data_IF_613651083580
#
_entry.id   IF_613651083580
#
_cell.length_a   1.000
_cell.length_b   1.000
_cell.length_c   1.000
_cell.angle_alpha   90.00
_cell.angle_beta   90.00
_cell.angle_gamma   90.00
#
_symmetry.space_group_name_H-M   'P 1'
#
loop_
_entity.id
_entity.type
_entity.pdbx_description
1 polymer ?
#
# COMPACT_ATOMS: atom_id res chain seq x y z
N UNK A 1 8.32 14.45 -21.61
CA UNK A 1 7.75 13.53 -21.85
C UNK A 1 7.84 12.58 -21.25
N UNK A 2 8.44 11.96 -21.99
CA UNK A 2 9.24 10.22 -21.61
C UNK A 2 9.63 10.43 -20.08
N UNK A 3 10.36 11.11 -19.47
CA UNK A 3 10.77 10.95 -17.86
C UNK A 3 9.43 10.96 -16.95
N UNK A 4 8.63 11.60 -17.64
CA UNK A 4 7.63 11.69 -16.10
C UNK A 4 6.54 10.13 -16.98
N UNK A 5 6.65 9.69 -18.05
CA UNK A 5 5.97 8.31 -18.02
C UNK A 5 6.59 7.22 -17.43
N UNK A 6 8.23 7.13 -17.62
CA UNK A 6 8.88 6.37 -17.24
C UNK A 6 8.52 6.27 -15.40
N UNK A 7 8.18 7.69 -14.57
CA UNK A 7 8.14 7.47 -13.08
C UNK A 7 6.54 7.16 -12.42
N UNK A 8 5.76 7.20 -13.76
CA UNK A 8 4.53 6.31 -13.80
C UNK A 8 4.41 5.15 -13.96
N UNK A 9 5.62 4.43 -14.62
CA UNK A 9 5.92 3.01 -15.05
C UNK A 9 6.47 2.65 -13.78
N UNK A 10 7.37 3.34 -13.12
CA UNK A 10 8.13 2.99 -11.76
C UNK A 10 7.16 2.67 -10.53
N UNK A 11 6.41 4.09 -10.64
CA UNK A 11 5.26 4.03 -9.32
C UNK A 11 4.49 2.88 -9.88
N UNK A 12 3.77 2.06 -11.04
CA UNK A 12 3.42 1.04 -10.83
C UNK A 12 3.78 -0.38 -11.39
N UNK A 13 5.25 -0.21 -11.41
CA UNK A 13 5.90 -1.50 -10.85
C UNK A 13 5.76 -2.09 -9.33
N UNK A 14 6.37 -0.53 -8.45
CA UNK A 14 6.47 -0.46 -6.92
C UNK A 14 4.74 -1.17 -6.54
N UNK A 15 3.54 -0.61 -6.84
CA UNK A 15 2.40 -0.63 -6.79
C UNK A 15 2.19 -2.04 -7.19
N UNK A 16 2.75 -2.91 -8.08
CA UNK A 16 2.48 -4.58 -8.63
C UNK A 16 3.19 -5.51 -7.32
N UNK A 17 4.62 -4.85 -6.97
CA UNK A 17 5.64 -5.39 -5.95
C UNK A 17 4.78 -5.29 -4.29
N UNK A 18 4.11 -4.19 -4.41
CA UNK A 18 3.25 -4.40 -3.09
C UNK A 18 2.38 -5.08 -2.73
N UNK A 19 1.27 -4.94 -4.04
CA UNK A 19 0.31 -5.92 -3.84
C UNK A 19 0.37 -7.30 -3.80
N UNK A 20 1.80 -7.96 -4.96
CA UNK A 20 2.22 -9.08 -4.49
C UNK A 20 2.50 -9.75 -3.07
N UNK A 21 3.54 -8.88 -2.87
CA UNK A 21 3.85 -8.81 -0.69
C UNK A 21 2.16 -8.84 0.13
N UNK A 22 1.47 -8.04 -0.03
CA UNK A 22 0.36 -8.53 0.55
C UNK A 22 -0.29 -9.39 0.68
N UNK A 23 -0.26 -10.22 -0.72
CA UNK A 23 -1.25 -11.33 -1.22
C UNK A 23 -0.44 -12.33 -0.76
N UNK A 24 1.16 -12.22 -0.83
CA UNK A 24 1.87 -13.26 0.09
C UNK A 24 2.06 -13.59 1.61
N UNK A 25 1.85 -12.18 2.34
CA UNK A 25 1.90 -12.23 3.27
C UNK A 25 0.57 -12.06 4.24
N UNK A 26 -0.68 -12.13 3.71
CA UNK A 26 -2.15 -11.93 4.36
C UNK A 26 -1.72 -12.64 5.25
N UNK A 27 -1.48 -14.05 5.74
CA UNK A 27 -1.91 -15.01 6.08
C UNK A 27 -0.70 -14.76 7.85
N UNK A 28 0.09 -14.36 7.52
CA UNK A 28 1.32 -14.27 8.50
C UNK A 28 0.67 -13.57 9.26
N UNK A 29 0.55 -13.87 10.89
CA UNK A 29 0.54 -12.83 12.05
C UNK A 29 2.16 -12.74 12.56
N UNK A 30 2.13 -11.92 13.36
CA UNK A 30 3.39 -11.44 13.67
C UNK A 30 2.57 -11.24 15.56
N UNK A 31 3.19 -11.46 16.40
CA UNK A 31 2.51 -10.81 17.71
C UNK A 31 3.95 -9.91 18.11
N UNK A 32 3.61 -8.58 17.79
CA UNK A 32 3.62 -7.17 18.92
C UNK A 32 3.40 -7.33 20.09
N UNK A 33 4.35 -7.50 21.10
CA UNK A 33 3.58 -7.81 22.58
C UNK A 33 2.89 -8.12 22.85
N UNK A 34 1.47 -7.80 23.11
CA UNK A 34 0.14 -8.62 23.91
C UNK A 34 -0.66 -8.89 22.56
N UNK A 35 -0.52 -7.95 21.69
CA UNK A 35 -1.02 -7.44 20.34
C UNK A 35 -0.64 -8.68 19.02
N UNK A 36 -1.47 -9.68 18.10
CA UNK A 36 -1.16 -9.86 17.21
C UNK A 36 -1.72 -9.31 15.81
N UNK A 37 -1.05 -8.77 15.48
CA UNK A 37 -0.88 -7.91 13.90
C UNK A 37 -0.39 -8.70 12.93
N UNK A 38 -1.42 -8.60 11.85
CA UNK A 38 -1.17 -9.28 10.05
C UNK A 38 0.47 -8.49 9.99
N UNK A 39 1.53 -9.54 8.95
CA UNK A 39 2.64 -9.22 8.88
C UNK A 39 2.54 -8.28 7.80
N UNK A 40 1.53 -8.50 6.82
CA UNK A 40 1.33 -7.97 5.49
C UNK A 40 0.80 -6.48 5.91
N UNK A 41 0.20 -6.27 7.14
CA UNK A 41 -0.13 -4.99 7.48
C UNK A 41 1.07 -3.89 7.80
N UNK A 42 2.23 -4.19 8.67
CA UNK A 42 3.26 -3.52 9.25
C UNK A 42 4.42 -3.43 7.72
N UNK A 43 4.32 -4.65 6.94
CA UNK A 43 5.28 -4.60 5.52
C UNK A 43 4.61 -3.57 4.72
N UNK A 44 3.12 -3.39 4.33
CA UNK A 44 2.34 -3.21 3.59
C UNK A 44 3.00 -1.41 4.13
N UNK A 45 2.44 -0.98 5.13
CA UNK A 45 3.06 0.35 5.64
C UNK A 45 4.14 1.05 5.61
N UNK A 46 5.22 -0.01 5.67
CA UNK A 46 6.46 0.27 5.68
C UNK A 46 7.02 0.87 4.25
N UNK A 47 6.76 -0.80 3.36
CA UNK A 47 6.95 -0.39 1.73
C UNK A 47 6.18 0.47 1.20
N UNK A 48 5.48 0.80 1.37
CA UNK A 48 4.40 1.82 1.00
C UNK A 48 4.83 3.28 0.86
N UNK A 49 4.87 3.32 2.40
CA UNK A 49 6.31 4.73 3.24
C UNK A 49 7.34 5.10 2.14
N UNK A 50 7.89 4.09 2.07
CA UNK A 50 9.34 4.37 1.89
C UNK A 50 9.36 4.23 0.09
N UNK A 51 8.14 3.51 -0.44
CA UNK A 51 8.16 3.65 -1.95
C UNK A 51 7.72 5.06 -2.15
N UNK A 52 6.81 5.58 -1.22
CA UNK A 52 6.47 6.99 -1.35
C UNK A 52 7.31 8.06 -1.61
N UNK A 53 8.29 7.79 -0.06
CA UNK A 53 9.67 8.61 -0.30
C UNK A 53 10.69 8.71 -1.30
N UNK A 54 10.69 7.55 -1.33
CA UNK A 54 11.83 7.33 -2.82
C UNK A 54 11.18 7.78 -4.01
N UNK A 55 9.87 7.74 -4.72
CA UNK A 55 9.68 7.84 -5.65
C UNK A 55 9.48 9.71 -5.29
N UNK A 56 9.33 10.38 -4.33
CA UNK A 56 9.39 11.73 -3.82
C UNK A 56 11.04 12.61 -4.52
N UNK A 57 11.76 11.60 -3.68
CA UNK A 57 13.14 11.81 -3.26
C UNK A 57 13.73 11.67 -5.27
N UNK A 58 13.71 10.53 -5.55
CA UNK A 58 14.48 10.54 -6.79
C UNK A 58 13.72 11.06 -8.35
N UNK A 59 12.37 11.52 -7.81
CA UNK A 59 11.21 12.35 -9.10
C UNK A 59 11.55 13.86 -9.02
N UNK A 60 11.52 14.53 -7.54
CA UNK A 60 11.15 15.68 -7.15
C UNK A 60 9.92 16.01 -7.25
N UNK A 61 9.42 15.29 -7.41
CA UNK A 61 7.66 15.11 -7.99
C UNK A 61 6.59 14.28 -7.10
N UNK A 62 5.67 14.76 -6.68
CA UNK A 62 4.63 14.09 -6.10
C UNK A 62 4.01 13.19 -6.96
N UNK A 63 3.48 13.36 -8.09
CA UNK A 63 2.64 12.90 -9.16
C UNK A 63 3.43 11.37 -8.80
N UNK A 64 4.18 10.56 -9.29
CA UNK A 64 4.40 9.49 -9.01
C UNK A 64 3.72 8.48 -7.30
N UNK A 65 3.63 9.39 -6.46
CA UNK A 65 3.59 8.77 -4.95
C UNK A 65 2.01 8.46 -5.82
N UNK A 66 1.16 10.05 -6.12
CA UNK A 66 -0.24 9.87 -6.41
C UNK A 66 -0.56 8.65 -7.35
N UNK A 67 0.54 8.37 -7.73
CA UNK A 67 0.22 7.60 -9.19
C UNK A 67 -0.60 5.84 -8.28
N UNK A 68 1.27 5.89 -7.20
CA UNK A 68 1.31 4.86 -6.48
C UNK A 68 0.04 4.28 -6.24
N UNK A 69 -0.40 5.47 -5.43
CA UNK A 69 -1.71 5.11 -4.63
C UNK A 69 -3.01 4.44 -5.70
N UNK A 70 -3.13 5.38 -6.67
CA UNK A 70 -3.92 4.63 -7.58
C UNK A 70 -4.32 3.93 -8.09
N UNK A 71 -2.64 3.15 -8.79
CA UNK A 71 -2.10 2.22 -9.62
C UNK A 71 -2.63 0.96 -8.43
N UNK A 72 -2.23 1.52 -6.73
CA UNK A 72 -2.49 0.31 -5.70
C UNK A 72 -3.79 -0.46 -5.34
N UNK A 73 -4.58 0.60 -5.59
CA UNK A 73 -5.97 0.28 -5.22
C UNK A 73 -6.89 -0.26 -6.33
N UNK A 74 -6.41 0.28 -8.03
CA UNK A 74 -6.72 -0.63 -8.82
C UNK A 74 -6.19 -2.13 -8.50
N UNK A 75 -5.30 -2.53 -8.50
CA UNK A 75 -4.53 -3.46 -8.88
C UNK A 75 -4.64 -4.55 -7.41
N UNK A 76 -5.22 -4.02 -5.74
CA UNK A 76 -6.33 -4.64 -4.83
C UNK A 76 -7.21 -5.16 -5.27
N UNK A 77 -8.34 -4.30 -6.24
CA UNK A 77 -9.35 -4.57 -6.43
C UNK A 77 -10.09 -6.39 -6.18
N UNK A 78 -9.24 -6.93 -7.23
CA UNK A 78 -10.01 -8.13 -7.40
C UNK A 78 -9.61 -9.23 -6.43
N UNK A 79 -8.71 -8.88 -5.38
CA UNK A 79 -8.81 -9.45 -4.25
C UNK A 79 -9.56 -9.14 -2.89
N UNK A 80 -10.50 -7.84 -3.21
CA UNK A 80 -11.60 -7.31 -2.29
C UNK A 80 -12.76 -8.12 -2.65
N UNK A 81 -13.25 -8.89 -3.87
CA UNK A 81 -14.07 -9.00 -4.12
C UNK A 81 -14.62 -11.11 -3.15
N UNK A 82 -15.93 -11.52 -3.52
CA UNK A 82 -16.08 -12.66 -2.47
C UNK A 82 -15.35 -13.92 -3.40
N UNK A 83 -14.45 -13.93 -4.79
CA UNK A 83 -14.55 -15.58 -5.31
C UNK A 83 -13.37 -15.88 -4.81
N UNK A 84 -12.64 -16.67 -5.76
CA UNK A 84 -11.62 -17.37 -5.67
C UNK A 84 -10.05 -16.64 -5.39
N UNK A 85 -10.22 -15.29 -5.49
CA UNK A 85 -9.08 -14.78 -4.83
C UNK A 85 -9.71 -13.64 -3.91
N UNK A 86 -11.09 -13.31 -3.79
CA UNK A 86 -11.32 -12.41 -3.45
C UNK A 86 -11.67 -12.32 -1.35
N UNK A 87 -11.21 -13.61 -1.50
CA UNK A 87 -11.28 -14.33 0.27
C UNK A 87 -10.29 -13.97 1.14
N UNK A 88 -9.20 -12.74 0.41
CA UNK A 88 -7.87 -12.71 0.81
C UNK A 88 -8.25 -11.33 1.87
N UNK A 89 -9.16 -10.25 1.42
CA UNK A 89 -9.80 -8.81 1.99
C UNK A 89 -10.97 -8.60 2.17
N UNK A 90 -11.40 -9.84 1.76
CA UNK A 90 -13.27 -10.30 3.06
C UNK A 90 -13.16 -10.52 4.03
N UNK A 91 -13.81 -10.14 5.32
CA UNK A 91 -13.14 -11.05 5.86
C UNK A 91 -14.29 -12.02 5.87
N UNK A 92 -13.71 -13.30 5.47
CA UNK A 92 -13.73 -15.00 5.18
C UNK A 92 -13.40 -15.43 6.64
N UNK A 93 -14.35 -16.22 7.21
CA UNK A 93 -14.27 -16.94 8.29
C UNK A 93 -14.04 -17.83 7.74
N UNK A 94 -12.61 -18.75 7.85
CA UNK A 94 -11.88 -19.91 7.60
C UNK A 94 -11.73 -20.42 8.66
N UNK A 95 -11.72 -21.11 9.27
CA UNK A 95 -11.69 -22.27 10.30
C UNK A 95 -11.90 -21.07 11.82
N UNK A 96 -12.92 -20.28 11.79
CA UNK A 96 -13.50 -19.49 12.83
C UNK A 96 -12.55 -18.36 13.30
N UNK A 97 -11.76 -17.90 12.56
CA UNK A 97 -10.91 -16.59 12.90
C UNK A 97 -11.90 -15.48 11.75
N UNK A 98 -12.51 -14.56 11.61
CA UNK A 98 -12.81 -13.34 11.03
C UNK A 98 -11.58 -12.66 10.68
N UNK A 99 -11.25 -12.46 9.63
CA UNK A 99 -10.27 -11.50 9.22
C UNK A 99 -10.70 -10.19 8.78
N UNK A 100 -10.81 -9.27 10.03
CA UNK A 100 -10.46 -8.13 9.61
C UNK A 100 -9.64 -7.15 8.95
N UNK A 101 -8.49 -7.91 8.53
CA UNK A 101 -7.20 -7.33 8.22
C UNK A 101 -7.17 -6.92 7.26
N UNK A 102 -8.52 -7.40 6.23
CA UNK A 102 -8.10 -6.79 4.73
C UNK A 102 -8.69 -5.57 4.37
N UNK A 103 -9.52 -4.91 4.77
CA UNK A 103 -9.64 -3.35 4.56
C UNK A 103 -8.72 -2.35 4.99
N UNK A 104 -8.91 -3.01 6.25
CA UNK A 104 -7.31 -2.03 6.74
C UNK A 104 -6.34 -1.81 6.33
N UNK A 105 -5.75 -3.42 5.72
CA UNK A 105 -4.46 -3.32 4.67
C UNK A 105 -4.78 -2.60 2.92
N UNK A 106 -6.00 -2.39 2.60
CA UNK A 106 -6.43 -1.61 1.58
C UNK A 106 -6.76 -0.14 2.00
N UNK A 107 -6.72 0.45 3.15
CA UNK A 107 -6.99 1.90 3.55
C UNK A 107 -5.67 2.15 3.78
N UNK A 108 -4.23 1.03 4.37
CA UNK A 108 -3.34 1.83 4.04
C UNK A 108 -2.63 1.88 2.82
N UNK A 109 -2.60 1.12 2.21
CA UNK A 109 -2.06 1.03 1.04
C UNK A 109 -2.37 2.02 -0.09
N UNK A 110 -3.87 2.51 -0.10
CA UNK A 110 -4.09 4.17 -0.44
C UNK A 110 -3.78 4.91 0.29
N UNK A 111 -4.20 5.04 1.31
CA UNK A 111 -4.01 6.43 2.41
C UNK A 111 -2.34 6.65 2.64
N UNK A 112 -1.42 5.76 2.71
CA UNK A 112 -0.16 5.67 3.14
C UNK A 112 0.51 6.77 1.84
N UNK A 113 0.38 6.63 0.27
CA UNK A 113 0.98 7.64 -0.49
C UNK A 113 0.98 9.15 -0.09
N UNK A 114 -0.30 9.06 0.26
CA UNK A 114 -1.07 10.63 0.22
C UNK A 114 -1.04 11.01 1.93
N UNK A 115 -0.97 11.11 2.60
CA UNK A 115 -0.27 10.98 4.01
C UNK A 115 1.07 11.72 3.78
N UNK A 116 2.41 10.56 2.97
CA UNK A 116 3.34 11.14 3.01
C UNK A 116 3.46 12.59 1.83
N UNK A 117 2.48 12.70 0.90
CA UNK A 117 2.33 14.05 0.44
C UNK A 117 2.07 14.99 1.17
N UNK A 118 1.16 14.46 1.82
CA UNK A 118 0.54 15.93 2.67
C UNK A 118 2.03 16.29 3.54
N UNK A 119 2.61 15.42 4.35
CA UNK A 119 3.77 15.64 5.24
C UNK A 119 4.63 16.26 4.29
N UNK A 120 5.52 16.52 3.31
CA UNK A 120 5.66 16.71 1.94
C UNK A 120 5.62 18.21 1.88
N UNK A 121 4.19 18.30 1.65
CA UNK A 121 4.26 19.62 1.66
C UNK A 121 3.70 20.63 2.57
N UNK A 122 3.58 20.10 3.75
CA UNK A 122 3.77 20.92 5.24
C UNK A 122 5.11 21.20 5.03
N UNK A 123 5.77 20.50 4.93
CA UNK A 123 7.07 19.99 5.47
C UNK A 123 7.97 21.62 4.50
N UNK A 124 7.85 21.45 3.27
CA UNK A 124 8.19 22.68 2.07
C UNK A 124 7.55 23.90 2.66
N UNK A 125 6.54 24.05 3.53
CA UNK A 125 5.52 24.82 3.63
C UNK A 125 6.24 25.79 4.49
N UNK A 126 7.31 24.98 5.66
CA UNK A 126 7.51 25.74 6.72
C UNK A 126 9.33 25.94 6.33
N UNK A 127 9.51 25.53 5.62
CA UNK A 127 10.69 26.33 4.69
C UNK A 127 11.13 27.16 4.22
N UNK A 128 10.32 27.25 3.79
CA UNK A 128 10.14 29.42 2.97
C UNK A 128 9.57 30.23 4.19
#
# INVERSE_FOLDING_TARGET
MAARIMQCVLAGVLAAISVGLLVSLHRLQVDVGVVRIPAGLLLGVLFQGAASIFLISVTGSRLPAAVLAAAWGIMVMPFAGRGAGGGVLMPAVIAEQAQYAGWIVQGIGVLVPFAVIAGETVRRRRSR
#
